data_IF_846273352184
#
_entry.id   IF_846273352184
#
_cell.length_a   1.000
_cell.length_b   1.000
_cell.length_c   1.000
_cell.angle_alpha   90.00
_cell.angle_beta   90.00
_cell.angle_gamma   90.00
#
_symmetry.space_group_name_H-M   'P 1'
#
loop_
_entity.id
_entity.type
_entity.pdbx_description
1 polymer ?
#
# COMPACT_ATOMS: atom_id res chain seq x y z
N UNK A 1 -70.14 19.37 -13.04
CA UNK A 1 -71.29 17.96 -13.60
C UNK A 1 -72.02 19.05 -15.03
N UNK A 2 -70.36 18.07 -15.92
CA UNK A 2 -70.66 18.43 -17.66
C UNK A 2 -69.51 18.05 -17.73
N UNK A 3 -69.58 17.13 -18.17
CA UNK A 3 -68.93 16.18 -20.23
C UNK A 3 -67.93 16.74 -20.62
N UNK A 4 -66.66 15.83 -20.90
CA UNK A 4 -66.26 14.92 -22.38
C UNK A 4 -66.63 15.58 -23.19
N UNK A 5 -65.95 15.55 -24.74
CA UNK A 5 -64.62 14.85 -25.08
C UNK A 5 -63.99 15.36 -26.13
N UNK A 6 -62.71 15.13 -26.08
CA UNK A 6 -62.68 14.76 -26.92
C UNK A 6 -61.02 14.49 -28.03
N UNK A 7 -60.21 13.40 -27.94
CA UNK A 7 -60.12 12.55 -28.79
C UNK A 7 -58.54 13.07 -30.27
N UNK A 8 -57.16 12.67 -29.74
CA UNK A 8 -56.82 12.69 -30.78
C UNK A 8 -55.78 10.93 -30.24
N UNK A 9 -55.97 10.30 -30.96
CA UNK A 9 -54.96 8.73 -31.24
C UNK A 9 -54.38 9.52 -32.05
N UNK A 10 -52.87 9.19 -31.65
CA UNK A 10 -51.58 8.90 -32.64
C UNK A 10 -50.94 7.28 -32.08
N UNK A 11 -51.07 6.46 -33.08
CA UNK A 11 -50.28 5.25 -33.13
C UNK A 11 -48.40 5.61 -33.48
N UNK A 12 -48.08 5.04 -32.90
CA UNK A 12 -46.39 4.53 -33.52
C UNK A 12 -46.10 3.20 -32.64
N UNK A 13 -45.91 2.64 -33.43
CA UNK A 13 -45.32 1.30 -33.14
C UNK A 13 -43.71 1.19 -33.31
N UNK A 14 -42.95 0.24 -32.70
CA UNK A 14 -41.49 0.64 -32.84
C UNK A 14 -40.86 1.29 -31.85
N UNK A 15 -39.75 1.01 -30.80
CA UNK A 15 -38.82 -0.47 -31.11
C UNK A 15 -38.88 -1.31 -29.26
N UNK A 16 -38.65 -2.43 -29.25
CA UNK A 16 -38.57 -2.93 -27.58
C UNK A 16 -36.53 -2.97 -27.63
N UNK A 17 -36.15 -1.84 -27.54
CA UNK A 17 -34.43 -1.96 -26.76
C UNK A 17 -34.86 -2.87 -25.08
N UNK A 18 -34.29 -3.80 -25.16
CA UNK A 18 -34.26 -4.76 -23.91
C UNK A 18 -32.98 -4.27 -23.43
N UNK A 19 -33.17 -3.39 -22.77
CA UNK A 19 -31.84 -2.63 -21.81
C UNK A 19 -31.65 -4.04 -20.63
N UNK A 20 -31.20 -4.65 -20.56
CA UNK A 20 -30.78 -5.90 -19.90
C UNK A 20 -30.71 -4.88 -18.16
N UNK A 21 -30.70 -5.35 -17.38
CA UNK A 21 -30.72 -5.21 -16.04
C UNK A 21 -29.28 -4.75 -15.70
N UNK A 22 -28.17 -3.60 -15.93
CA UNK A 22 -27.18 -3.53 -15.64
C UNK A 22 -27.27 -3.63 -13.90
N UNK A 23 -26.83 -4.99 -13.78
CA UNK A 23 -26.09 -5.15 -12.48
C UNK A 23 -25.70 -3.96 -11.26
N UNK A 24 -26.83 -3.28 -10.54
CA UNK A 24 -26.07 -2.77 -9.44
C UNK A 24 -24.92 -3.46 -8.60
N UNK A 25 -23.96 -3.25 -9.33
CA UNK A 25 -22.45 -3.79 -8.36
C UNK A 25 -22.31 -2.94 -7.68
N UNK A 26 -23.00 -2.73 -6.25
CA UNK A 26 -22.22 -1.87 -4.82
C UNK A 26 -20.77 -2.38 -5.51
N UNK A 27 -20.38 -1.66 -6.00
CA UNK A 27 -18.59 -1.38 -5.63
C UNK A 27 -18.57 -0.08 -4.89
N UNK A 28 -18.91 -0.15 -3.56
CA UNK A 28 -18.78 0.66 -2.66
C UNK A 28 -16.92 0.89 -2.48
N UNK A 29 -15.99 0.86 -3.63
CA UNK A 29 -14.68 0.77 -3.70
C UNK A 29 -14.02 2.04 -4.31
N UNK A 30 -14.68 3.30 -4.58
CA UNK A 30 -13.44 4.28 -5.49
C UNK A 30 -13.55 5.57 -4.95
N UNK A 31 -12.83 5.30 -3.81
CA UNK A 31 -13.05 6.35 -2.21
C UNK A 31 -11.77 5.71 -2.13
N UNK A 32 -10.83 4.79 -2.30
CA UNK A 32 -9.65 4.69 -1.66
C UNK A 32 -8.52 3.98 -2.60
N UNK A 33 -8.35 4.89 -3.69
CA UNK A 33 -7.36 4.59 -4.47
C UNK A 33 -6.21 6.25 -4.22
N UNK A 34 -6.64 6.95 -3.48
CA UNK A 34 -5.59 8.21 -3.27
C UNK A 34 -4.41 8.00 -2.55
N UNK A 35 -5.40 7.63 -1.37
CA UNK A 35 -4.07 7.23 -0.19
C UNK A 35 -3.49 5.51 -0.08
N UNK A 36 -3.40 5.33 -1.83
CA UNK A 36 -2.85 3.75 -2.22
C UNK A 36 -1.48 4.65 -3.10
N UNK A 37 -1.58 6.00 -3.43
CA UNK A 37 -0.86 7.18 -4.35
C UNK A 37 0.86 7.34 -3.50
N UNK A 38 0.83 7.32 -2.08
CA UNK A 38 2.08 7.33 -1.01
C UNK A 38 2.97 5.72 -1.11
N UNK A 39 2.10 4.75 -1.55
CA UNK A 39 2.91 3.32 -2.11
C UNK A 39 3.46 3.41 -3.31
N UNK A 40 4.44 4.83 -3.55
CA UNK A 40 5.66 4.53 -5.05
C UNK A 40 6.11 3.05 -4.64
N UNK A 41 5.65 2.45 -5.37
CA UNK A 41 6.77 0.80 -6.03
C UNK A 41 7.84 1.74 -6.11
N UNK A 42 8.78 2.04 -5.43
CA UNK A 42 10.09 2.43 -6.00
C UNK A 42 11.15 1.41 -6.05
N UNK A 43 10.90 0.47 -7.43
CA UNK A 43 11.68 -0.42 -7.57
C UNK A 43 10.87 -1.74 -7.32
N UNK A 44 10.87 -2.53 -8.27
CA UNK A 44 10.48 -3.91 -8.05
C UNK A 44 11.68 -4.70 -7.19
N UNK A 45 11.46 -4.72 -5.95
CA UNK A 45 12.08 -5.47 -5.02
C UNK A 45 12.22 -6.73 -5.49
N UNK A 46 12.09 -7.27 -7.13
CA UNK A 46 11.32 -9.06 -7.13
C UNK A 46 13.45 -9.57 -7.29
N UNK A 47 13.70 -10.40 -6.16
CA UNK A 47 14.67 -11.25 -5.95
C UNK A 47 15.44 -10.78 -4.87
N UNK A 48 14.97 -9.89 -3.80
CA UNK A 48 15.53 -9.58 -2.50
C UNK A 48 17.00 -8.77 -2.29
N UNK A 49 17.69 -8.91 -3.61
CA UNK A 49 19.13 -8.42 -3.58
C UNK A 49 19.27 -7.49 -2.81
N UNK A 50 19.70 -7.49 -1.80
CA UNK A 50 20.50 -6.83 -0.30
C UNK A 50 20.14 -5.30 -0.41
N UNK A 51 19.04 -4.99 -1.42
CA UNK A 51 18.96 -3.35 -1.00
C UNK A 51 17.10 -3.08 -0.89
N UNK A 52 16.83 -3.75 -0.36
CA UNK A 52 15.17 -3.95 0.00
C UNK A 52 15.18 -4.66 1.45
N UNK A 53 14.25 -3.36 1.87
CA UNK A 53 13.22 -3.52 3.13
C UNK A 53 11.94 -4.12 2.76
N UNK A 54 11.95 -4.74 3.51
CA UNK A 54 10.02 -5.73 3.60
C UNK A 54 9.73 -5.58 4.91
N UNK A 55 8.38 -5.16 5.12
CA UNK A 55 7.56 -4.92 6.19
C UNK A 55 6.33 -5.80 6.65
N UNK A 56 6.02 -6.08 7.66
CA UNK A 56 5.28 -7.31 7.83
C UNK A 56 4.51 -7.26 9.03
N UNK A 57 2.88 -7.23 9.03
CA UNK A 57 1.97 -7.73 9.69
C UNK A 57 2.18 -8.13 11.22
N UNK A 58 3.14 -9.68 10.95
CA UNK A 58 3.39 -10.64 12.03
C UNK A 58 4.61 -10.03 12.62
N UNK A 59 5.14 -10.59 13.88
CA UNK A 59 6.24 -9.95 14.55
C UNK A 59 7.72 -11.22 13.92
N UNK A 60 7.62 -12.33 13.21
CA UNK A 60 8.43 -12.93 13.18
C UNK A 60 8.63 -12.53 11.34
N UNK A 61 8.53 -12.07 11.60
CA UNK A 61 8.46 -11.19 10.06
C UNK A 61 8.08 -12.04 8.88
N UNK A 62 6.49 -12.49 9.12
CA UNK A 62 5.55 -13.22 8.93
C UNK A 62 4.37 -12.63 8.27
N UNK A 63 3.25 -13.18 7.41
CA UNK A 63 2.75 -11.75 6.87
C UNK A 63 3.47 -10.46 6.07
N UNK A 64 4.11 -10.86 4.90
CA UNK A 64 4.50 -9.72 4.23
C UNK A 64 3.38 -8.77 4.12
N UNK A 65 3.26 -7.42 4.27
CA UNK A 65 2.60 -5.81 3.92
C UNK A 65 2.97 -5.58 2.53
N UNK A 66 4.69 -5.41 2.40
CA UNK A 66 4.97 -4.75 1.60
C UNK A 66 6.75 -4.33 1.55
N UNK A 67 7.04 -4.34 0.41
CA UNK A 67 8.73 -3.78 0.13
C UNK A 67 9.04 -2.48 -0.45
N UNK A 68 9.97 -1.81 -0.16
CA UNK A 68 10.42 -1.16 -1.07
C UNK A 68 11.78 -0.79 -0.93
N UNK A 69 12.51 -0.01 -1.45
CA UNK A 69 14.06 0.49 -1.93
C UNK A 69 14.52 1.66 -0.84
N UNK A 70 15.61 1.40 -0.10
CA UNK A 70 15.84 2.80 0.56
C UNK A 70 16.76 3.08 -0.06
N UNK A 71 16.94 4.76 0.07
CA UNK A 71 17.75 5.68 -0.02
C UNK A 71 18.43 6.85 0.83
N UNK A 72 19.54 6.79 0.12
CA UNK A 72 20.68 7.92 0.96
C UNK A 72 19.96 9.17 1.66
N UNK A 73 18.53 9.30 1.20
CA UNK A 73 18.24 10.57 1.55
C UNK A 73 17.74 10.51 3.16
N UNK A 74 17.48 9.17 3.07
CA UNK A 74 16.39 8.79 4.86
C UNK A 74 15.14 8.89 4.67
N UNK A 75 14.17 9.35 3.49
CA UNK A 75 13.10 9.71 3.52
C UNK A 75 12.07 9.19 4.61
N UNK A 76 11.42 9.41 5.30
CA UNK A 76 10.19 8.86 6.16
C UNK A 76 8.86 8.42 5.23
N UNK A 77 9.45 6.81 5.55
CA UNK A 77 8.15 5.84 4.91
C UNK A 77 6.98 5.68 6.05
N UNK A 78 6.25 5.69 5.53
CA UNK A 78 4.75 5.99 6.41
C UNK A 78 3.76 4.83 5.75
N UNK A 79 2.95 3.83 6.71
CA UNK A 79 2.46 2.87 6.71
C UNK A 79 1.22 2.70 7.84
N UNK A 80 -0.11 2.11 7.71
CA UNK A 80 -1.02 2.09 8.76
C UNK A 80 -0.70 1.44 9.87
N UNK A 81 0.04 0.69 9.96
CA UNK A 81 0.41 -0.39 10.91
C UNK A 81 1.77 -1.57 10.47
N UNK A 82 2.17 -1.75 11.38
CA UNK A 82 3.25 -2.78 10.71
C UNK A 82 4.15 -3.41 12.01
N UNK A 83 4.61 -5.17 12.56
CA UNK A 83 4.66 -5.00 13.85
C UNK A 83 6.73 -5.87 13.63
N UNK A 84 7.01 -5.78 12.14
CA UNK A 84 8.17 -6.74 12.16
C UNK A 84 8.76 -5.40 10.61
N UNK A 85 10.60 -5.79 10.46
CA UNK A 85 10.82 -5.39 9.51
C UNK A 85 11.81 -6.27 9.59
N UNK A 86 12.41 -6.56 7.61
CA UNK A 86 13.13 -7.56 7.26
C UNK A 86 14.31 -6.65 6.69
N UNK A 87 15.27 -6.30 7.20
CA UNK A 87 16.41 -5.45 6.31
C UNK A 87 17.14 -6.72 5.36
N UNK A 88 17.97 -6.43 3.88
CA UNK A 88 18.63 -7.48 3.78
C UNK A 88 19.81 -6.29 3.07
N UNK A 89 21.28 -6.83 3.46
CA UNK A 89 22.11 -6.38 2.64
C UNK A 89 22.86 -6.33 1.29
N UNK A 90 23.71 -5.94 0.86
CA UNK A 90 24.60 -6.89 0.06
C UNK A 90 26.01 -8.04 1.11
N UNK A 91 26.38 -9.02 0.44
CA UNK A 91 27.33 -9.75 1.29
C UNK A 91 28.76 -9.41 -0.22
N UNK A 92 28.57 -9.02 -1.01
CA UNK A 92 29.66 -9.04 -2.30
C UNK A 92 29.86 -7.55 -3.01
N UNK A 93 30.40 -6.43 -2.59
CA UNK A 93 30.91 -5.83 -1.15
C UNK A 93 29.77 -6.22 -0.47
N UNK A 94 30.45 -6.10 0.91
CA UNK A 94 29.15 -6.08 2.23
C UNK A 94 28.92 -4.63 2.16
N UNK A 95 27.45 -4.71 1.82
CA UNK A 95 26.98 -3.15 1.90
C UNK A 95 25.75 -3.91 2.55
N UNK A 96 25.66 -2.92 4.08
CA UNK A 96 24.55 -3.26 4.78
C UNK A 96 23.30 -2.23 4.40
N UNK A 97 22.27 -2.70 5.24
CA UNK A 97 21.24 -1.92 4.78
C UNK A 97 20.77 -1.01 6.47
N UNK A 98 20.77 -0.46 6.82
CA UNK A 98 20.42 0.41 8.65
C UNK A 98 19.05 0.70 8.11
N UNK A 99 17.85 0.94 9.30
CA UNK A 99 16.79 1.21 9.63
C UNK A 99 16.47 1.69 11.04
N UNK A 100 15.91 3.03 10.87
CA UNK A 100 15.04 3.55 12.53
C UNK A 100 13.54 2.88 11.92
N UNK A 101 12.76 2.58 13.21
CA UNK A 101 11.56 2.67 13.30
C UNK A 101 11.14 3.44 14.27
N UNK A 102 9.42 3.88 13.82
CA UNK A 102 9.12 4.98 14.68
C UNK A 102 7.28 4.49 15.12
N UNK A 103 6.91 5.26 15.95
CA UNK A 103 5.43 4.39 16.94
C UNK A 103 4.89 5.25 15.89
N UNK A 104 5.06 6.62 15.59
CA UNK A 104 4.27 7.60 15.11
C UNK A 104 4.81 7.65 13.50
N UNK A 105 3.35 8.23 12.65
CA UNK A 105 3.66 8.49 11.50
C UNK A 105 4.88 9.59 10.50
N UNK A 106 5.11 10.18 11.52
CA UNK A 106 6.30 11.43 11.03
C UNK A 106 7.69 10.97 11.31
N UNK A 107 8.11 9.94 11.62
CA UNK A 107 9.35 9.55 12.08
C UNK A 107 10.43 10.43 12.85
N UNK A 108 9.10 10.18 14.47
CA UNK A 108 9.92 10.85 15.15
C UNK A 108 9.66 10.50 16.58
N UNK A 109 9.38 9.48 16.57
CA UNK A 109 9.05 8.47 17.98
C UNK A 109 9.92 6.87 18.03
N UNK A 110 10.90 7.00 17.96
CA UNK A 110 11.66 5.69 17.92
C UNK A 110 11.43 4.96 19.01
N UNK A 111 11.31 3.65 17.82
CA UNK A 111 11.25 2.09 18.66
C UNK A 111 11.97 1.02 18.46
N UNK A 112 12.69 1.21 17.42
CA UNK A 112 13.51 -0.09 17.06
C UNK A 112 14.70 0.84 16.69
N UNK A 113 15.77 0.29 16.24
CA UNK A 113 17.06 0.66 15.24
C UNK A 113 17.48 -0.73 14.85
N UNK A 114 17.65 -1.25 13.49
CA UNK A 114 18.19 -2.21 13.11
C UNK A 114 19.65 -1.49 12.35
N UNK A 115 20.64 -1.68 12.63
CA UNK A 115 22.26 -1.24 12.42
C UNK A 115 22.65 -2.04 11.27
N UNK A 116 23.11 -1.10 11.22
CA UNK A 116 24.00 -2.02 9.28
C UNK A 116 23.93 -3.21 9.10
N UNK A 117 22.79 -4.05 8.58
CA UNK A 117 22.76 -5.20 8.22
C UNK A 117 23.11 -5.71 7.09
N UNK A 118 24.25 -6.23 7.12
CA UNK A 118 24.72 -6.86 6.28
C UNK A 118 24.07 -8.30 5.80
N UNK A 119 23.54 -9.09 6.68
CA UNK A 119 22.69 -10.22 6.55
C UNK A 119 21.18 -10.12 7.07
N UNK A 120 20.63 -10.78 6.34
CA UNK A 120 19.07 -11.07 6.34
C UNK A 120 18.53 -10.79 7.51
N UNK A 121 17.97 -9.82 8.42
CA UNK A 121 17.93 -10.07 10.32
C UNK A 121 16.40 -9.31 10.14
N UNK A 122 15.30 -9.82 10.88
CA UNK A 122 13.89 -9.97 11.55
C UNK A 122 14.43 -9.02 12.38
N UNK A 123 14.07 -7.79 12.55
CA UNK A 123 13.24 -7.35 13.66
C UNK A 123 11.88 -6.56 13.85
N UNK A 124 11.60 -6.96 15.34
CA UNK A 124 9.95 -7.18 15.94
C UNK A 124 9.98 -6.25 16.93
N UNK A 125 8.83 -5.44 17.06
CA UNK A 125 8.47 -4.22 17.92
C UNK A 125 7.13 -4.00 18.20
N UNK A 126 6.66 -4.66 17.50
CA UNK A 126 5.02 -4.73 18.08
C UNK A 126 4.09 -3.91 17.31
N UNK A 127 4.07 -2.69 16.97
CA UNK A 127 3.32 -2.08 16.38
C UNK A 127 4.33 -0.40 16.14
N UNK A 128 4.45 -0.13 14.43
CA UNK A 128 5.18 0.62 14.21
C UNK A 128 4.36 1.19 12.99
N UNK A 129 4.53 2.61 12.48
CA UNK A 129 3.86 3.32 11.52
C UNK A 129 4.61 3.82 10.60
N UNK A 130 5.92 4.97 11.01
CA UNK A 130 6.87 4.90 9.97
C UNK A 130 8.30 3.93 10.24
N UNK A 131 9.05 4.36 9.06
CA UNK A 131 10.60 3.86 9.23
C UNK A 131 11.20 4.86 8.62
N UNK A 132 12.56 5.14 8.44
CA UNK A 132 13.60 5.64 7.93
C UNK A 132 14.89 4.14 7.63
N UNK A 133 14.87 4.12 6.73
CA UNK A 133 16.27 3.19 6.06
C UNK A 133 16.90 3.71 4.82
N UNK A 134 18.13 3.28 4.68
CA UNK A 134 19.70 3.46 4.11
C UNK A 134 20.04 2.33 4.10
N UNK A 135 20.94 2.22 2.27
CA UNK A 135 21.48 1.54 1.87
C UNK A 135 22.81 1.95 1.64
N UNK A 136 23.69 1.61 1.62
CA UNK A 136 24.88 1.80 1.11
C UNK A 136 24.96 3.17 1.68
N UNK A 137 25.16 4.11 2.48
CA UNK A 137 25.21 5.21 2.89
C UNK A 137 25.45 5.12 4.27
#
# INVERSE_FOLDING_TARGET
>A
MRLLTLLSIALQAGLLVQASPLAESSASDVENIEARGILQERGSCAGGKGECVTYYGGANCDSPLGSFKPTCQGNCFQYSSFSSVRAIGSTIPPLGTACTVYSDSNCQNEIADMKNSITSQCASFGQAQSMKCYYNC
#
